data_IF_215011822157
#
_entry.id   IF_215011822157
#
_cell.length_a   1.000
_cell.length_b   1.000
_cell.length_c   1.000
_cell.angle_alpha   90.00
_cell.angle_beta   90.00
_cell.angle_gamma   90.00
#
_symmetry.space_group_name_H-M   'P 1'
#
loop_
_entity.id
_entity.type
_entity.pdbx_description
1 polymer ?
#
# COMPACT_ATOMS: atom_id res chain seq x y z
N UNK A 1 9.08 -15.27 -35.93
CA UNK A 1 7.46 -15.26 -35.97
C UNK A 1 7.39 -13.41 -35.97
N UNK A 2 5.94 -13.00 -36.29
CA UNK A 2 6.15 -11.56 -35.76
C UNK A 2 5.56 -11.52 -34.38
N UNK A 3 6.04 -10.64 -33.54
CA UNK A 3 5.58 -10.59 -32.19
C UNK A 3 4.01 -10.99 -32.16
N UNK A 4 3.29 -11.54 -31.23
CA UNK A 4 2.28 -11.17 -30.93
C UNK A 4 2.40 -11.15 -29.42
N UNK A 5 1.62 -9.84 -29.28
CA UNK A 5 1.07 -9.61 -27.96
C UNK A 5 -0.07 -10.14 -27.04
N UNK A 6 0.07 -10.59 -25.87
CA UNK A 6 -0.79 -11.10 -25.05
C UNK A 6 -0.68 -10.69 -23.55
N UNK A 7 -2.28 -10.81 -22.48
CA UNK A 7 -2.26 -9.84 -21.59
C UNK A 7 -2.49 -11.19 -20.41
N UNK A 8 -1.64 -11.19 -19.16
CA UNK A 8 -1.78 -11.96 -18.54
C UNK A 8 -2.15 -11.75 -17.07
N UNK A 9 -2.90 -11.37 -16.64
CA UNK A 9 -3.61 -10.83 -15.04
C UNK A 9 -3.28 -11.71 -14.42
N UNK A 10 -2.55 -11.67 -13.12
CA UNK A 10 -2.00 -12.71 -12.45
C UNK A 10 -2.72 -12.09 -10.90
N UNK A 11 -3.83 -13.05 -10.63
CA UNK A 11 -4.29 -12.76 -9.40
C UNK A 11 -3.65 -13.73 -8.06
N UNK A 12 -3.73 -13.43 -7.26
CA UNK A 12 -3.68 -13.71 -5.86
C UNK A 12 -4.13 -15.17 -6.13
N UNK A 13 -5.60 -15.29 -5.90
CA UNK A 13 -6.95 -16.29 -5.71
C UNK A 13 -7.31 -16.21 -4.13
N UNK A 14 -8.67 -16.54 -4.18
CA UNK A 14 -9.28 -16.50 -3.07
C UNK A 14 -10.17 -18.06 -2.78
N UNK A 15 -10.30 -18.50 -1.85
CA UNK A 15 -11.18 -19.74 -1.24
C UNK A 15 -12.70 -19.18 -1.44
N UNK A 16 -12.96 -17.52 -1.65
CA UNK A 16 -14.58 -17.15 -1.66
C UNK A 16 -14.55 -17.45 -3.21
N UNK A 17 -15.74 -17.89 -3.91
CA UNK A 17 -16.00 -17.86 -5.10
C UNK A 17 -16.31 -16.79 -5.58
N UNK A 18 -17.13 -15.64 -4.98
CA UNK A 18 -17.56 -14.62 -5.25
C UNK A 18 -16.41 -13.67 -5.62
N UNK A 19 -15.55 -14.12 -4.79
CA UNK A 19 -14.27 -12.92 -4.42
C UNK A 19 -13.19 -13.78 -6.21
N UNK A 20 -13.25 -14.88 -6.59
CA UNK A 20 -12.89 -15.27 -7.66
C UNK A 20 -13.21 -14.45 -9.01
N UNK A 21 -14.90 -14.39 -8.80
CA UNK A 21 -15.45 -14.20 -9.94
C UNK A 21 -15.40 -12.30 -10.40
N UNK A 22 -15.40 -12.05 -8.79
CA UNK A 22 -15.29 -10.50 -8.79
C UNK A 22 -13.77 -9.96 -9.94
N UNK A 23 -12.47 -11.13 -9.51
CA UNK A 23 -11.53 -10.43 -9.90
C UNK A 23 -11.48 -11.24 -11.34
N UNK A 24 -12.40 -11.91 -11.89
CA UNK A 24 -12.49 -12.15 -13.17
C UNK A 24 -12.77 -10.77 -14.43
N UNK A 25 -13.77 -10.18 -13.80
CA UNK A 25 -14.43 -8.99 -14.05
C UNK A 25 -13.20 -8.16 -14.62
N UNK A 26 -12.34 -8.10 -14.35
CA UNK A 26 -10.62 -7.40 -14.75
C UNK A 26 -10.51 -7.64 -15.60
N UNK A 27 -10.42 -9.10 -15.69
CA UNK A 27 -9.86 -9.35 -17.22
C UNK A 27 -10.68 -9.54 -18.65
N UNK A 28 -12.30 -9.48 -18.16
CA UNK A 28 -13.44 -8.91 -18.75
C UNK A 28 -13.43 -7.44 -19.33
N UNK A 29 -12.89 -6.52 -18.58
CA UNK A 29 -12.38 -4.92 -18.54
C UNK A 29 -12.03 -4.71 -19.40
N UNK A 30 -10.40 -5.63 -19.20
CA UNK A 30 -9.36 -5.88 -19.87
C UNK A 30 -9.47 -6.30 -21.70
N UNK A 31 -10.26 -7.18 -21.65
CA UNK A 31 -10.32 -7.55 -22.85
C UNK A 31 -10.94 -6.63 -23.87
N UNK A 32 -12.33 -5.50 -23.27
CA UNK A 32 -12.92 -4.93 -24.03
C UNK A 32 -12.01 -3.94 -24.44
N UNK A 33 -10.99 -3.56 -23.42
CA UNK A 33 -10.04 -2.07 -23.60
C UNK A 33 -9.08 -2.30 -24.25
N UNK A 34 -8.73 -3.99 -24.91
CA UNK A 34 -7.76 -4.25 -25.75
C UNK A 34 -8.09 -5.21 -26.70
N UNK A 35 -9.05 -4.98 -27.81
CA UNK A 35 -10.08 -6.13 -28.83
C UNK A 35 -9.21 -6.86 -29.31
N UNK A 36 -7.71 -6.04 -29.92
CA UNK A 36 -6.49 -6.89 -30.33
C UNK A 36 -5.93 -7.75 -30.12
N UNK A 37 -5.91 -8.13 -28.78
CA UNK A 37 -4.89 -8.57 -27.64
C UNK A 37 -5.48 -10.40 -26.87
N UNK A 38 -5.21 -11.09 -27.22
CA UNK A 38 -5.64 -11.95 -26.05
C UNK A 38 -5.64 -11.77 -24.74
N UNK A 39 -6.76 -11.73 -24.29
CA UNK A 39 -6.70 -11.46 -22.31
C UNK A 39 -6.99 -12.71 -21.92
N UNK A 40 -5.86 -13.69 -20.95
CA UNK A 40 -6.51 -14.18 -20.00
C UNK A 40 -6.10 -13.84 -18.48
N UNK A 41 -6.09 -14.12 -17.62
CA UNK A 41 -6.18 -14.39 -15.99
C UNK A 41 -5.98 -15.89 -15.40
N UNK A 42 -5.33 -15.91 -14.55
CA UNK A 42 -5.39 -17.05 -13.61
C UNK A 42 -4.72 -16.66 -12.01
N UNK A 43 -4.90 -17.77 -11.06
CA UNK A 43 -4.64 -17.20 -10.07
C UNK A 43 -3.22 -18.31 -9.25
N UNK A 44 -2.43 -17.54 -8.35
CA UNK A 44 -1.55 -18.29 -7.68
C UNK A 44 -1.96 -19.31 -6.95
N UNK A 45 -3.03 -19.11 -6.04
CA UNK A 45 -3.12 -20.40 -5.07
C UNK A 45 -4.89 -20.52 -4.94
N UNK A 46 -4.97 -21.62 -4.43
CA UNK A 46 -6.33 -21.73 -3.81
C UNK A 46 -7.71 -21.91 -5.08
N UNK A 47 -7.91 -21.19 -5.98
CA UNK A 47 -8.81 -21.44 -6.92
C UNK A 47 -7.89 -21.59 -8.26
N UNK A 48 -8.86 -22.28 -9.32
CA UNK A 48 -8.82 -22.42 -10.77
C UNK A 48 -9.55 -21.04 -11.62
N UNK A 49 -8.68 -20.78 -13.26
CA UNK A 49 -7.73 -20.95 -13.25
C UNK A 49 -6.37 -20.82 -12.58
N UNK A 50 -5.57 -21.62 -12.48
CA UNK A 50 -3.84 -21.52 -12.24
C UNK A 50 -3.47 -20.16 -13.52
N UNK A 51 -2.71 -19.75 -12.50
CA UNK A 51 -1.84 -18.46 -13.75
C UNK A 51 -1.17 -19.82 -14.94
N UNK A 52 -0.58 -20.83 -14.61
CA UNK A 52 0.16 -21.66 -15.84
C UNK A 52 -0.69 -22.28 -16.75
N UNK A 53 -2.10 -22.39 -16.39
CA UNK A 53 -3.22 -22.50 -17.31
C UNK A 53 -3.79 -21.18 -18.09
N UNK A 54 -3.60 -20.12 -17.89
CA UNK A 54 -3.87 -19.07 -18.41
C UNK A 54 -2.67 -18.76 -19.30
N UNK A 55 -1.61 -18.75 -19.35
CA UNK A 55 -0.06 -18.86 -19.70
C UNK A 55 -0.45 -20.12 -21.04
N UNK A 56 -0.96 -20.82 -20.66
CA UNK A 56 -1.27 -21.88 -22.03
C UNK A 56 -1.92 -21.34 -22.85
N UNK A 57 -2.83 -21.45 -22.53
CA UNK A 57 -4.12 -20.66 -23.25
C UNK A 57 -3.68 -19.52 -24.69
N UNK A 58 -2.87 -18.55 -24.03
CA UNK A 58 -2.07 -17.67 -24.52
C UNK A 58 -1.25 -18.11 -25.51
N UNK A 59 -0.37 -19.14 -25.41
CA UNK A 59 0.64 -19.62 -26.00
C UNK A 59 -0.06 -20.43 -26.89
N UNK A 60 -1.21 -21.47 -27.03
CA UNK A 60 -1.83 -21.81 -28.04
C UNK A 60 -2.62 -21.05 -29.07
N UNK A 61 -2.91 -19.32 -28.87
CA UNK A 61 -3.26 -18.57 -29.56
C UNK A 61 -1.96 -17.68 -30.20
N UNK A 62 -0.72 -18.53 -29.96
CA UNK A 62 0.35 -18.03 -30.82
C UNK A 62 1.04 -16.72 -30.24
N UNK A 63 0.78 -16.75 -28.65
CA UNK A 63 1.39 -14.94 -28.13
C UNK A 63 2.89 -15.16 -28.12
N UNK A 64 3.67 -14.49 -28.47
CA UNK A 64 4.90 -14.73 -28.32
C UNK A 64 5.89 -13.91 -27.48
N UNK A 65 4.91 -13.04 -26.67
CA UNK A 65 5.42 -12.00 -25.86
C UNK A 65 4.09 -11.51 -24.69
N UNK A 66 4.20 -11.76 -23.33
CA UNK A 66 2.74 -11.76 -22.60
C UNK A 66 3.25 -10.43 -21.59
N UNK A 67 2.09 -9.53 -21.55
CA UNK A 67 1.95 -8.71 -20.20
C UNK A 67 2.02 -9.49 -19.23
N UNK A 68 2.35 -9.54 -17.86
CA UNK A 68 2.04 -10.49 -17.14
C UNK A 68 1.48 -8.91 -15.62
N UNK A 69 0.31 -8.65 -15.58
CA UNK A 69 -0.20 -7.55 -14.70
C UNK A 69 -0.38 -7.97 -13.43
N UNK A 70 0.13 -7.70 -12.53
CA UNK A 70 0.16 -8.56 -10.95
C UNK A 70 -1.49 -8.12 -10.55
N UNK A 71 -2.17 -8.54 -10.53
CA UNK A 71 -3.75 -8.28 -9.81
C UNK A 71 -3.39 -7.76 -7.84
N UNK A 72 -2.50 -6.97 -7.80
CA UNK A 72 -2.31 -6.84 -6.22
C UNK A 72 -2.15 -5.03 -5.91
N UNK A 73 -2.36 -4.75 -4.73
CA UNK A 73 -2.38 -3.45 -4.19
C UNK A 73 -1.11 -2.97 -3.84
N UNK A 74 -0.38 -3.76 -3.40
CA UNK A 74 0.89 -3.40 -3.13
C UNK A 74 2.02 -4.68 -2.89
N UNK A 75 3.47 -4.15 -3.22
CA UNK A 75 4.38 -5.17 -3.60
C UNK A 75 5.15 -5.79 -1.95
N UNK A 76 4.39 -6.75 -1.52
CA UNK A 76 4.58 -7.86 -0.59
C UNK A 76 5.34 -9.12 -1.44
N UNK A 77 5.54 -10.57 -0.46
CA UNK A 77 5.77 -11.29 -0.84
C UNK A 77 5.52 -12.24 -2.17
N UNK A 78 4.27 -11.83 -2.63
CA UNK A 78 3.58 -12.33 -3.76
C UNK A 78 3.62 -11.47 -4.63
N UNK A 79 4.17 -10.22 -5.12
CA UNK A 79 4.24 -9.51 -6.28
C UNK A 79 6.03 -9.49 -6.26
N UNK A 80 6.63 -10.09 -5.19
CA UNK A 80 8.15 -9.30 -5.33
C UNK A 80 9.00 -11.09 -5.17
N UNK A 81 7.79 -11.85 -4.70
CA UNK A 81 9.11 -13.26 -4.96
C UNK A 81 7.74 -14.30 -6.01
N UNK A 82 6.69 -14.57 -5.38
CA UNK A 82 5.76 -16.00 -5.43
C UNK A 82 5.27 -15.88 -6.85
N UNK A 83 4.63 -14.75 -7.28
CA UNK A 83 4.46 -14.36 -9.02
C UNK A 83 5.54 -14.44 -10.22
N UNK A 84 6.68 -13.66 -9.48
CA UNK A 84 7.45 -13.60 -10.77
C UNK A 84 8.34 -14.95 -10.75
N UNK A 85 8.14 -15.94 -9.62
CA UNK A 85 8.77 -17.50 -9.30
C UNK A 85 7.99 -18.56 -10.48
N UNK A 86 6.40 -18.03 -10.41
CA UNK A 86 6.45 -18.58 -11.11
C UNK A 86 6.04 -18.49 -12.75
N UNK A 87 6.22 -17.41 -12.72
CA UNK A 87 6.57 -16.67 -14.16
C UNK A 87 8.14 -16.64 -15.20
N UNK A 88 8.84 -16.45 -14.22
CA UNK A 88 10.25 -17.25 -14.71
C UNK A 88 10.15 -18.73 -14.60
N UNK A 89 9.87 -19.28 -14.17
CA UNK A 89 9.59 -20.76 -14.31
C UNK A 89 8.85 -21.16 -15.53
N UNK A 90 8.03 -20.76 -15.97
CA UNK A 90 6.98 -21.21 -16.92
C UNK A 90 7.57 -20.64 -18.55
N UNK A 91 8.60 -19.36 -18.21
CA UNK A 91 8.92 -18.98 -19.44
C UNK A 91 10.59 -19.98 -19.84
N UNK A 92 11.56 -20.29 -18.55
CA UNK A 92 12.65 -21.13 -18.80
C UNK A 92 11.89 -22.18 -19.40
N UNK A 93 10.81 -22.74 -19.38
CA UNK A 93 9.94 -23.86 -19.95
C UNK A 93 9.78 -23.92 -21.01
N UNK A 94 9.37 -22.63 -21.68
CA UNK A 94 8.76 -22.59 -23.13
C UNK A 94 9.50 -20.72 -23.99
N UNK A 95 10.97 -21.51 -24.28
CA UNK A 95 11.86 -20.08 -24.92
C UNK A 95 11.13 -19.89 -26.06
N UNK A 96 10.55 -19.71 -26.48
CA UNK A 96 9.64 -18.82 -27.66
C UNK A 96 8.56 -18.22 -27.06
N UNK A 97 8.58 -17.91 -25.81
CA UNK A 97 7.51 -16.70 -24.98
C UNK A 97 8.11 -15.96 -24.14
N UNK A 98 8.26 -14.70 -24.55
CA UNK A 98 8.81 -13.46 -22.98
C UNK A 98 8.02 -13.39 -22.55
N UNK A 99 8.12 -13.49 -21.23
CA UNK A 99 6.81 -12.95 -20.31
C UNK A 99 7.89 -11.34 -19.52
N UNK A 100 6.65 -10.04 -19.50
CA UNK A 100 7.55 -9.00 -19.49
C UNK A 100 6.25 -8.75 -18.25
N UNK A 101 6.47 -9.01 -16.73
CA UNK A 101 6.11 -8.15 -15.61
C UNK A 101 6.29 -7.07 -15.12
N UNK A 102 4.78 -6.17 -15.03
CA UNK A 102 4.41 -5.30 -14.48
C UNK A 102 4.43 -4.59 -12.98
N UNK A 103 4.35 -4.04 -12.38
CA UNK A 103 4.36 -3.39 -11.31
C UNK A 103 2.84 -3.13 -10.75
N UNK A 104 2.64 -3.59 -9.48
CA UNK A 104 1.20 -3.24 -8.76
C UNK A 104 0.51 -1.88 -8.72
N UNK A 105 -0.47 -2.48 -8.93
CA UNK A 105 -1.56 -0.73 -8.52
C UNK A 105 -0.87 -0.14 -8.07
N UNK A 106 -0.38 0.09 -6.48
CA UNK A 106 0.54 1.01 -5.78
C UNK A 106 0.33 1.91 -5.40
N UNK A 107 0.53 3.18 -4.97
CA UNK A 107 0.15 4.62 -4.71
C UNK A 107 0.04 5.40 -6.42
N UNK A 108 -1.35 5.28 -6.31
CA UNK A 108 -1.71 5.91 -7.30
C UNK A 108 -3.19 6.61 -7.43
N UNK A 109 -3.04 7.97 -8.29
CA UNK A 109 -4.23 8.87 -7.62
C UNK A 109 -5.16 8.69 -8.20
N UNK A 110 -5.42 7.27 -8.94
CA UNK A 110 -7.09 6.51 -9.82
C UNK A 110 -7.40 6.04 -8.61
N UNK A 111 -6.39 5.30 -7.95
CA UNK A 111 -7.22 4.13 -6.68
C UNK A 111 -7.28 5.11 -5.37
N UNK A 112 -6.00 6.10 -5.20
CA UNK A 112 -7.40 6.90 -4.29
C UNK A 112 -8.38 7.74 -4.56
N UNK A 113 -8.65 8.45 -5.54
CA UNK A 113 -10.14 8.79 -6.24
C UNK A 113 -11.45 7.89 -5.97
N UNK A 114 -10.84 6.31 -6.86
CA UNK A 114 -12.19 5.29 -6.39
C UNK A 114 -12.11 5.39 -4.91
N UNK A 115 -11.04 5.02 -3.84
CA UNK A 115 -11.33 5.02 -2.39
C UNK A 115 -12.44 6.48 -2.40
N UNK A 116 -11.92 7.21 -2.32
CA UNK A 116 -12.49 8.41 -2.08
C UNK A 116 -14.21 8.90 -2.34
N UNK A 117 -14.38 8.21 -3.90
CA UNK A 117 -16.10 7.39 -4.20
C UNK A 117 -16.48 7.01 -3.29
N UNK A 118 -16.02 5.77 -2.86
CA UNK A 118 -16.09 4.82 -1.90
C UNK A 118 -16.79 5.25 -0.50
N UNK A 119 -15.85 6.13 -0.31
CA UNK A 119 -16.01 6.56 1.24
C UNK A 119 -17.03 7.48 0.87
N UNK A 120 -17.16 8.63 0.16
CA UNK A 120 -18.21 9.67 0.13
C UNK A 120 -19.50 8.77 -0.07
N UNK A 121 -19.78 8.64 -0.91
CA UNK A 121 -20.88 7.39 -0.83
C UNK A 121 -21.42 6.33 0.13
N UNK A 122 -20.60 6.29 1.10
CA UNK A 122 -20.78 5.70 2.34
C UNK A 122 -21.21 7.05 3.72
N UNK A 123 -20.38 7.84 3.32
CA UNK A 123 -20.91 9.19 4.44
C UNK A 123 -22.26 9.72 3.56
N UNK A 124 -22.52 10.42 2.37
CA UNK A 124 -23.70 10.72 1.70
C UNK A 124 -25.20 10.04 2.62
N UNK A 125 -24.84 7.99 2.08
CA UNK A 125 -26.12 7.44 3.11
C UNK A 125 -25.77 7.55 4.08
N UNK A 126 -24.77 7.26 4.89
CA UNK A 126 -25.12 7.63 6.15
C UNK A 126 -25.80 8.81 7.02
N UNK A 127 -25.25 9.83 6.19
CA UNK A 127 -26.12 11.12 6.27
C UNK A 127 -27.38 11.01 6.09
N UNK A 128 -27.67 10.53 5.30
CA UNK A 128 -29.16 10.73 4.48
C UNK A 128 -30.57 9.45 5.62
N UNK A 129 -29.58 8.71 5.99
CA UNK A 129 -30.31 7.74 6.81
C UNK A 129 -29.98 7.99 8.33
N UNK A 130 -28.92 8.17 8.77
CA UNK A 130 -28.35 8.46 10.36
C UNK A 130 -28.05 9.47 11.04
N UNK A 131 -28.52 10.71 10.07
CA UNK A 131 -28.49 12.06 10.39
C UNK A 131 -27.13 12.48 10.10
N UNK A 132 -27.10 14.08 9.73
CA UNK A 132 -26.21 14.53 9.54
C UNK A 132 -24.92 14.81 10.81
N UNK A 133 -23.65 14.26 10.10
CA UNK A 133 -22.12 14.42 11.22
C UNK A 133 -20.97 15.12 10.08
N UNK A 134 -20.37 16.19 10.62
CA UNK A 134 -19.82 16.65 10.07
C UNK A 134 -18.51 16.05 9.56
N UNK A 135 -17.47 16.21 8.67
CA UNK A 135 -15.97 15.35 8.66
C UNK A 135 -15.40 15.51 9.68
N UNK A 136 -15.22 16.62 10.46
CA UNK A 136 -14.50 17.02 11.47
C UNK A 136 -15.08 16.34 12.85
N UNK A 137 -16.41 16.02 12.62
CA UNK A 137 -16.75 14.79 13.66
C UNK A 137 -16.98 13.23 13.50
N UNK A 138 -15.95 13.18 12.07
CA UNK A 138 -16.08 11.74 12.03
C UNK A 138 -14.43 11.39 12.05
N UNK A 139 -14.30 10.30 12.08
CA UNK A 139 -12.86 9.49 12.22
C UNK A 139 -12.86 8.29 10.80
N UNK A 140 -12.20 8.49 9.85
CA UNK A 140 -11.72 7.59 8.80
C UNK A 140 -10.91 5.94 9.45
N UNK A 141 -11.53 5.44 9.25
CA UNK A 141 -10.84 3.58 9.68
C UNK A 141 -10.46 3.08 8.28
N UNK A 142 -8.62 3.59 7.96
CA UNK A 142 -8.85 2.23 6.28
C UNK A 142 -8.19 1.25 7.41
N UNK A 143 -8.80 0.07 6.31
CA UNK A 143 -8.77 -1.33 6.74
C UNK A 143 -7.91 -1.57 5.76
N UNK A 144 -5.95 -2.11 5.48
CA UNK A 144 -5.97 -3.11 5.02
C UNK A 144 -5.50 -4.67 5.44
N UNK A 145 -4.69 -5.59 4.34
CA UNK A 145 -4.71 -6.85 4.92
C UNK A 145 -3.54 -6.80 5.91
N UNK A 146 -2.92 -5.62 5.72
CA UNK A 146 -1.44 -5.98 6.27
C UNK A 146 -0.32 -6.98 5.88
N UNK A 147 1.21 -6.81 5.93
CA UNK A 147 1.86 -7.44 5.43
C UNK A 147 3.19 -7.34 6.88
N UNK A 148 3.71 -8.62 6.17
CA UNK A 148 5.22 -8.35 7.31
C UNK A 148 6.00 -7.91 6.23
N UNK A 149 6.44 -7.10 5.06
CA UNK A 149 7.17 -6.37 4.16
C UNK A 149 6.27 -4.99 5.02
N UNK A 150 6.99 -4.51 5.62
CA UNK A 150 6.65 -3.17 6.13
C UNK A 150 6.30 -1.76 4.85
N UNK A 151 7.14 -2.07 3.80
CA UNK A 151 6.58 -1.20 2.52
C UNK A 151 5.16 -0.90 1.77
N UNK A 152 4.67 -2.14 2.21
CA UNK A 152 3.03 -2.29 1.63
C UNK A 152 2.66 -1.62 2.96
N UNK A 153 3.21 -1.55 4.49
CA UNK A 153 1.97 -1.31 5.57
C UNK A 153 2.00 0.42 5.13
N UNK A 154 3.32 0.68 4.90
CA UNK A 154 3.46 2.01 4.65
C UNK A 154 2.75 2.53 3.59
N UNK A 155 2.95 1.77 2.88
CA UNK A 155 1.67 2.51 1.43
C UNK A 155 0.08 2.30 2.00
N UNK A 156 -0.25 1.25 2.81
CA UNK A 156 -1.58 1.58 3.11
C UNK A 156 -1.84 2.64 4.20
N UNK A 157 -0.76 3.33 5.25
CA UNK A 157 -0.77 4.28 5.97
C UNK A 157 -0.79 5.47 5.30
N UNK A 158 -0.19 5.63 4.10
CA UNK A 158 0.21 6.74 3.22
C UNK A 158 -1.00 7.22 2.11
N UNK A 159 -1.97 5.85 1.51
CA UNK A 159 -3.24 5.98 1.44
C UNK A 159 -4.25 6.52 2.44
N UNK A 160 -4.37 5.68 3.43
CA UNK A 160 -5.11 6.91 4.77
C UNK A 160 -4.89 8.36 4.38
N UNK A 161 -3.91 8.57 4.94
CA UNK A 161 -3.63 9.63 5.57
C UNK A 161 -4.08 10.92 4.17
N UNK A 162 -3.46 10.16 2.57
CA UNK A 162 -4.34 10.88 1.34
C UNK A 162 -5.79 10.93 1.42
N UNK A 163 -6.42 10.13 1.90
CA UNK A 163 -7.94 9.93 1.72
C UNK A 163 -8.23 11.21 3.35
N UNK A 164 -7.67 10.81 4.44
CA UNK A 164 -8.13 11.57 5.40
C UNK A 164 -7.99 13.08 5.40
N UNK A 165 -6.84 13.47 5.06
CA UNK A 165 -6.27 14.78 4.93
C UNK A 165 -7.11 15.56 3.72
N UNK A 166 -7.24 14.98 2.52
CA UNK A 166 -8.11 15.30 1.39
C UNK A 166 -9.19 15.56 1.15
N UNK A 167 -9.62 14.61 2.22
CA UNK A 167 -11.52 14.29 2.44
C UNK A 167 -11.99 15.40 3.55
N UNK A 168 -10.95 15.81 4.29
CA UNK A 168 -11.44 16.86 5.65
C UNK A 168 -12.04 16.09 6.67
N UNK A 169 -11.29 14.47 7.46
CA UNK A 169 -11.91 13.95 8.44
C UNK A 169 -11.27 14.64 9.52
N UNK A 170 -11.74 14.33 10.77
CA UNK A 170 -11.26 14.65 11.81
C UNK A 170 -10.16 14.25 12.27
N UNK A 171 -10.12 12.96 12.24
CA UNK A 171 -9.03 12.39 12.06
C UNK A 171 -8.78 10.87 11.04
N UNK A 172 -8.16 9.99 10.84
CA UNK A 172 -7.81 8.84 10.56
C UNK A 172 -6.78 8.00 10.74
N UNK A 173 -7.21 6.64 11.27
CA UNK A 173 -6.22 5.61 11.28
C UNK A 173 -6.12 4.73 10.32
N UNK A 174 -5.13 3.87 10.32
CA UNK A 174 -4.75 2.39 9.43
C UNK A 174 -4.76 1.40 10.31
N UNK A 175 -5.66 0.26 10.22
CA UNK A 175 -5.46 -1.14 10.97
C UNK A 175 -5.65 -1.97 9.42
N UNK A 176 -5.29 -3.41 10.24
CA UNK A 176 -5.46 -4.71 9.35
C UNK A 176 -6.15 -5.54 9.74
N UNK A 177 -6.26 -6.88 8.79
CA UNK A 177 -7.19 -7.35 8.99
C UNK A 177 -7.06 -9.09 9.96
N UNK A 178 -5.45 -9.00 9.78
CA UNK A 178 -4.45 -9.79 10.11
C UNK A 178 -2.92 -9.87 9.96
N UNK A 179 -2.39 -9.47 9.32
CA UNK A 179 -0.72 -10.26 9.11
C UNK A 179 0.48 -8.77 10.39
N UNK A 180 -0.27 -7.74 10.60
CA UNK A 180 0.37 -6.45 11.37
C UNK A 180 -0.87 -6.04 11.87
N UNK A 181 -0.04 -5.13 13.08
CA UNK A 181 -0.72 -4.93 14.30
C UNK A 181 -1.16 -3.22 13.60
N UNK A 182 -2.09 -2.29 14.26
CA UNK A 182 -3.06 -2.64 14.43
C UNK A 182 -4.35 -3.49 13.45
N UNK A 183 -4.99 -4.33 14.70
CA UNK A 183 -6.13 -5.15 14.03
C UNK A 183 -7.45 -5.10 14.44
N UNK A 184 -8.22 -4.89 12.92
CA UNK A 184 -9.60 -4.20 13.45
C UNK A 184 -10.11 -3.98 14.46
N UNK A 185 -9.99 -5.00 15.20
CA UNK A 185 -10.89 -4.86 16.58
C UNK A 185 -10.41 -3.78 17.83
N UNK A 186 -8.91 -4.04 17.62
CA UNK A 186 -8.48 -3.14 18.98
C UNK A 186 -8.32 -1.83 18.08
N UNK A 187 -8.20 -2.04 17.24
CA UNK A 187 -8.29 -0.24 16.43
C UNK A 187 -9.40 0.62 16.52
N UNK A 188 -10.50 -0.42 16.37
CA UNK A 188 -11.88 0.54 16.42
C UNK A 188 -12.12 0.61 17.86
N UNK A 189 -11.50 -0.20 18.56
CA UNK A 189 -11.60 0.18 20.39
C UNK A 189 -10.83 1.09 21.02
N UNK A 190 -10.04 1.51 19.97
CA UNK A 190 -8.53 2.43 19.94
C UNK A 190 -9.67 4.00 19.74
N UNK A 191 -9.83 3.73 18.50
CA UNK A 191 -10.74 4.80 17.96
C UNK A 191 -11.92 5.26 18.49
N UNK A 192 -12.68 4.34 19.33
CA UNK A 192 -13.70 4.44 20.03
C UNK A 192 -13.63 5.13 21.12
N UNK A 193 -12.05 5.33 21.47
CA UNK A 193 -11.70 6.48 22.93
C UNK A 193 -11.48 7.63 22.49
N UNK A 194 -11.71 7.84 21.05
CA UNK A 194 -10.98 9.47 20.73
C UNK A 194 -12.26 10.04 20.55
N UNK A 195 -13.13 10.28 20.98
CA UNK A 195 -14.27 10.77 21.46
C UNK A 195 -15.40 11.63 20.28
N UNK A 196 -14.74 10.86 18.89
CA UNK A 196 -15.64 11.36 17.36
C UNK A 196 -16.87 10.89 17.10
N UNK A 197 -18.25 11.28 16.40
CA UNK A 197 -19.57 10.91 16.67
C UNK A 197 -19.86 9.67 15.32
N UNK A 198 -18.85 10.07 14.54
CA UNK A 198 -18.81 8.81 13.37
C UNK A 198 -17.50 8.22 13.15
N UNK A 199 -17.64 7.00 12.91
CA UNK A 199 -16.11 6.44 12.50
C UNK A 199 -16.69 5.22 11.06
N UNK A 200 -15.42 5.90 9.92
CA UNK A 200 -16.00 5.23 8.71
C UNK A 200 -14.74 4.38 8.51
N UNK A 201 -15.55 2.82 8.46
CA UNK A 201 -14.74 1.66 7.99
C UNK A 201 -14.67 1.38 6.77
N UNK A 202 -13.04 1.74 6.06
CA UNK A 202 -12.68 1.50 4.76
C UNK A 202 -12.13 0.30 4.42
N UNK A 203 -12.61 -0.86 3.63
CA UNK A 203 -11.84 -2.13 3.43
C UNK A 203 -11.20 -1.64 2.27
N UNK A 204 -9.49 -1.37 2.14
CA UNK A 204 -8.36 -0.87 1.11
C UNK A 204 -8.59 -2.59 0.39
N UNK A 205 -9.64 -3.07 -0.49
CA UNK A 205 -9.48 -4.06 -1.08
C UNK A 205 -9.98 -4.19 -2.32
N UNK A 206 -9.54 -5.08 -3.23
CA UNK A 206 -9.97 -5.09 -4.62
C UNK A 206 -11.42 -5.74 -4.73
N UNK A 207 -11.48 -7.04 -4.00
CA UNK A 207 -12.61 -8.05 -3.93
C UNK A 207 -13.10 -8.48 -2.26
N UNK A 208 -14.32 -8.65 -2.53
CA UNK A 208 -15.05 -8.93 -1.55
C UNK A 208 -14.06 -10.65 -0.25
N UNK A 209 -14.64 -11.23 0.19
CA UNK A 209 -14.39 -12.20 0.40
C UNK A 209 -14.58 -12.50 2.38
N UNK A 210 -13.72 -13.57 2.76
CA UNK A 210 -13.92 -13.88 3.70
C UNK A 210 -12.96 -12.91 5.15
N UNK A 211 -11.98 -11.60 4.38
CA UNK A 211 -11.38 -10.65 5.23
C UNK A 211 -12.27 -9.30 5.14
N UNK A 212 -13.25 -9.15 3.72
CA UNK A 212 -13.89 -8.39 3.99
C UNK A 212 -14.85 -8.24 5.45
N UNK A 213 -15.41 -9.88 4.98
CA UNK A 213 -17.07 -9.82 6.15
C UNK A 213 -16.37 -10.08 7.13
N UNK A 214 -14.86 -10.20 7.51
CA UNK A 214 -14.51 -10.27 9.12
C UNK A 214 -14.01 -8.63 9.46
N UNK A 215 -13.57 -7.81 8.43
CA UNK A 215 -13.26 -6.33 8.96
C UNK A 215 -14.81 -5.95 9.44
N UNK A 216 -16.31 -6.08 8.39
CA UNK A 216 -17.61 -5.88 8.81
C UNK A 216 -18.16 -6.05 10.32
N UNK A 217 -18.02 -8.08 10.23
CA UNK A 217 -18.13 -8.21 11.79
C UNK A 217 -17.52 -7.74 12.76
N UNK A 218 -16.13 -7.73 12.58
CA UNK A 218 -15.34 -6.70 13.85
C UNK A 218 -16.23 -5.63 13.87
N UNK A 219 -16.32 -5.13 13.20
CA UNK A 219 -17.10 -3.46 12.81
C UNK A 219 -18.36 -3.82 13.99
N UNK A 220 -19.47 -4.44 13.12
CA UNK A 220 -20.57 -5.02 14.29
C UNK A 220 -20.42 -5.10 15.94
N UNK A 221 -19.86 -6.21 16.31
CA UNK A 221 -19.09 -6.28 17.58
C UNK A 221 -18.21 -5.26 18.43
N UNK A 222 -17.83 -4.14 17.88
CA UNK A 222 -17.56 -2.58 18.30
C UNK A 222 -18.31 -2.03 18.35
N UNK A 223 -19.48 -1.60 17.71
CA UNK A 223 -20.60 -1.13 17.47
C UNK A 223 -21.59 -1.13 18.56
N UNK A 224 -21.71 -2.57 19.03
CA UNK A 224 -22.58 -3.19 20.31
C UNK A 224 -22.22 -2.60 21.18
N UNK A 225 -20.67 -2.15 21.25
CA UNK A 225 -19.96 -1.98 22.56
C UNK A 225 -20.23 -0.44 22.73
N UNK A 226 -20.61 0.06 21.67
CA UNK A 226 -20.34 1.74 21.94
C UNK A 226 -21.59 2.31 21.02
N UNK A 227 -22.36 1.72 21.42
CA UNK A 227 -23.75 2.48 20.73
C UNK A 227 -24.34 3.63 20.61
N UNK A 228 -23.30 4.68 21.31
CA UNK A 228 -23.07 6.49 21.14
C UNK A 228 -22.59 6.79 20.03
N UNK A 229 -21.63 5.35 19.50
CA UNK A 229 -20.73 6.47 18.01
C UNK A 229 -21.52 5.32 16.50
N UNK A 230 -22.01 6.06 15.54
CA UNK A 230 -21.92 5.62 14.33
C UNK A 230 -20.70 4.88 13.70
N UNK A 231 -20.93 3.29 13.46
CA UNK A 231 -20.22 2.88 12.51
C UNK A 231 -21.05 2.62 11.26
N UNK A 232 -20.30 3.28 10.41
CA UNK A 232 -20.15 3.00 8.62
C UNK A 232 -19.56 2.18 8.25
N UNK A 233 -19.91 1.04 7.74
CA UNK A 233 -19.38 0.17 6.51
C UNK A 233 -19.15 0.59 5.56
N UNK A 234 -17.99 1.31 4.55
CA UNK A 234 -17.68 1.80 3.74
C UNK A 234 -17.41 0.16 2.40
N UNK A 235 -17.70 0.21 1.67
CA UNK A 235 -17.62 -0.48 0.18
C UNK A 235 -16.19 -0.56 -0.25
N UNK A 236 -15.74 -1.41 -1.00
CA UNK A 236 -14.33 -1.76 -1.26
C UNK A 236 -14.11 -1.38 -2.77
N UNK A 237 -12.91 -1.35 -2.90
CA UNK A 237 -12.46 -0.79 -3.96
C UNK A 237 -13.72 -1.61 -5.15
N UNK A 238 -13.56 -2.86 -5.32
CA UNK A 238 -14.35 -3.70 -6.61
C UNK A 238 -14.19 -3.25 -7.77
N UNK A 239 -14.90 -3.28 -9.21
CA UNK A 239 -14.97 -2.43 -10.45
C UNK A 239 -14.85 -1.48 -10.31
N UNK A 240 -14.80 -0.50 -9.37
CA UNK A 240 -14.45 1.22 -9.69
C UNK A 240 -13.92 1.38 -11.04
N UNK A 241 -14.51 2.15 -12.07
CA UNK A 241 -14.02 2.26 -13.36
C UNK A 241 -12.51 2.82 -13.30
N UNK A 242 -11.95 3.66 -11.78
CA UNK A 242 -10.76 4.42 -12.21
C UNK A 242 -9.56 3.19 -11.37
N UNK A 243 -10.12 1.96 -11.21
CA UNK A 243 -9.31 0.81 -10.62
C UNK A 243 -9.01 -0.11 -11.76
N UNK A 244 -9.96 -0.05 -12.95
CA UNK A 244 -9.76 -0.78 -14.21
C UNK A 244 -8.96 -0.02 -14.85
N UNK A 245 -8.97 1.54 -14.89
CA UNK A 245 -7.89 2.28 -15.33
C UNK A 245 -6.79 2.64 -15.14
N UNK A 246 -6.92 1.85 -13.74
CA UNK A 246 -5.32 1.65 -12.91
C UNK A 246 -4.48 0.18 -13.87
N UNK A 247 -5.55 -0.68 -13.67
CA UNK A 247 -5.24 -1.81 -14.43
C UNK A 247 -4.41 -1.68 -15.98
N UNK A 248 -5.25 -0.45 -16.74
CA UNK A 248 -4.68 -0.62 -17.87
C UNK A 248 -3.46 0.77 -17.98
N UNK A 249 -3.25 0.96 -17.35
CA UNK A 249 -2.43 1.84 -17.10
C UNK A 249 -1.24 0.57 -17.09
N UNK A 250 -1.43 -0.10 -16.03
CA UNK A 250 0.00 -1.35 -15.51
C UNK A 250 -0.06 -1.78 -17.05
N UNK A 251 -1.07 -1.78 -18.31
CA UNK A 251 -0.63 -2.67 -19.31
C UNK A 251 0.12 -2.04 -20.02
N UNK A 252 -0.56 -0.19 -20.18
CA UNK A 252 0.61 0.46 -20.92
C UNK A 252 2.07 0.78 -20.53
N UNK A 253 1.98 0.71 -19.23
CA UNK A 253 3.95 0.73 -18.18
C UNK A 253 4.75 -0.23 -18.98
N UNK A 254 4.00 -1.71 -18.73
CA UNK A 254 4.79 -2.63 -19.92
C UNK A 254 5.65 -2.76 -20.77
N UNK A 255 4.33 -2.15 -21.83
CA UNK A 255 4.66 -1.81 -23.24
C UNK A 255 5.88 -0.63 -23.10
N UNK A 256 5.56 0.25 -22.83
CA UNK A 256 6.87 1.53 -22.45
C UNK A 256 7.75 1.63 -21.75
N UNK A 257 8.07 0.18 -21.17
CA UNK A 257 9.04 -0.30 -20.83
C UNK A 257 9.31 0.54 -18.82
N UNK A 258 8.35 1.37 -18.41
CA UNK A 258 7.91 1.98 -17.72
C UNK A 258 7.32 1.53 -16.16
N UNK A 259 7.46 0.44 -15.96
CA UNK A 259 7.32 -0.91 -15.37
C UNK A 259 8.24 -0.44 -13.72
N UNK A 260 8.20 1.01 -13.46
CA UNK A 260 9.27 1.06 -12.69
C UNK A 260 8.71 0.63 -10.76
N UNK A 261 9.39 -0.62 -10.67
CA UNK A 261 9.27 -1.41 -9.26
C UNK A 261 9.93 -0.30 -8.49
N UNK A 262 9.35 -0.12 -7.13
CA UNK A 262 10.94 0.70 -6.27
C UNK A 262 11.66 -0.49 -5.33
N UNK A 263 12.44 -0.47 -6.53
CA UNK A 263 13.52 -1.81 -6.05
C UNK A 263 14.54 -0.87 -5.04
N UNK A 264 14.66 0.53 -5.06
CA UNK A 264 15.55 0.92 -3.74
C UNK A 264 15.00 0.73 -2.40
N UNK A 265 13.95 0.65 -2.59
CA UNK A 265 13.45 0.01 -1.04
C UNK A 265 12.68 -1.22 -0.33
N UNK A 266 13.35 -2.25 -1.81
CA UNK A 266 13.20 -3.29 -1.64
C UNK A 266 14.21 -3.88 -0.50
N UNK A 267 13.30 -5.04 0.75
CA UNK A 267 14.28 -5.65 1.58
C UNK A 267 14.89 -6.45 0.86
N UNK A 268 14.90 -6.98 -0.23
CA UNK A 268 15.46 -8.23 -1.05
C UNK A 268 16.39 -7.25 -2.01
N UNK A 269 16.60 -6.56 -2.39
CA UNK A 269 17.87 -5.86 -3.04
C UNK A 269 18.74 -4.68 -2.51
N UNK A 270 17.99 -3.82 -1.38
CA UNK A 270 18.89 -3.31 -0.51
C UNK A 270 18.48 -3.38 0.68
N UNK A 271 20.09 -3.43 1.78
CA UNK A 271 19.25 -3.21 3.28
C UNK A 271 18.54 -2.01 3.69
N UNK A 272 17.73 -2.91 4.57
CA UNK A 272 16.39 -2.00 5.15
C UNK A 272 16.21 -2.51 6.34
N UNK A 273 16.43 -1.90 7.37
CA UNK A 273 16.95 -1.83 8.48
C UNK A 273 15.74 -2.99 9.48
N UNK A 274 16.05 -4.18 10.07
CA UNK A 274 15.74 -4.98 10.52
C UNK A 274 15.21 -6.30 9.57
N UNK A 275 15.99 -6.33 8.14
CA UNK A 275 15.64 -7.20 7.23
C UNK A 275 17.02 -7.26 6.86
N UNK A 276 18.03 -7.29 7.39
CA UNK A 276 19.50 -7.49 6.67
C UNK A 276 19.82 -9.15 6.37
N UNK A 277 19.02 -9.77 7.06
CA UNK A 277 18.92 -11.55 6.20
C UNK A 277 18.30 -11.40 5.17
N UNK A 278 17.63 -10.79 4.37
CA UNK A 278 16.37 -10.42 3.69
C UNK A 278 17.46 -10.23 1.79
N UNK A 279 18.77 -9.51 2.04
CA UNK A 279 19.36 -9.13 1.27
C UNK A 279 19.49 -10.33 0.32
N UNK A 280 19.91 -10.23 -0.93
CA UNK A 280 20.05 -11.29 -1.69
C UNK A 280 19.67 -12.27 -1.98
N UNK A 281 18.58 -12.85 -0.81
CA UNK A 281 17.29 -14.06 -0.99
C UNK A 281 17.60 -14.93 -2.23
N UNK A 282 17.68 -16.20 -2.52
CA UNK A 282 16.82 -16.35 -3.74
C UNK A 282 15.64 -16.17 -3.72
N UNK A 283 14.60 -15.80 -4.92
CA UNK A 283 13.20 -16.27 -5.30
C UNK A 283 12.83 -17.73 -5.06
N UNK A 284 11.96 -17.94 -3.88
CA UNK A 284 11.29 -19.22 -3.84
C UNK A 284 9.83 -18.75 -3.42
N UNK A 285 8.74 -19.55 -4.36
CA UNK A 285 7.57 -19.60 -4.14
C UNK A 285 7.09 -20.27 -3.09
N UNK A 286 6.59 -19.65 -2.27
CA UNK A 286 5.94 -20.30 -0.71
C UNK A 286 4.74 -20.73 -0.74
N UNK A 287 3.94 -20.67 -2.56
CA UNK A 287 2.60 -21.06 -2.09
C UNK A 287 2.43 -21.92 -3.37
N UNK A 288 3.74 -23.08 -3.85
CA UNK A 288 3.03 -24.29 -4.61
C UNK A 288 2.66 -24.84 -4.15
N UNK A 289 2.29 -25.69 -2.47
CA UNK A 289 1.95 -26.11 -2.25
C UNK A 289 0.08 -26.08 -2.12
N UNK A 290 -0.72 -25.31 -2.48
CA UNK A 290 -1.74 -25.03 -2.26
C UNK A 290 -2.33 -24.25 -4.15
N UNK A 291 -1.30 -24.22 -4.91
CA UNK A 291 -1.54 -23.58 -6.10
C UNK A 291 -3.11 -24.82 -6.73
N UNK A 292 -3.97 -24.08 -7.01
CA UNK A 292 -5.52 -24.90 -7.29
C UNK A 292 -6.07 -25.95 -6.33
N UNK A 293 -5.71 -25.76 -5.36
CA UNK A 293 -6.01 -26.96 -3.58
C UNK A 293 -6.46 -25.85 -3.16
N UNK A 294 -7.46 -25.86 -2.14
CA UNK A 294 -7.99 -25.21 -1.30
C UNK A 294 -9.18 -24.07 -1.26
N UNK A 295 -9.90 -24.30 -2.53
CA UNK A 295 -11.03 -23.35 -2.94
C UNK A 295 -11.96 -23.97 -1.93
N UNK A 296 -13.02 -23.34 -2.00
CA UNK A 296 -14.48 -24.04 -1.09
C UNK A 296 -15.00 -25.09 -1.17
N UNK A 297 -14.92 -25.48 -0.20
CA UNK A 297 -15.84 -26.76 -0.83
C UNK A 297 -17.01 -27.22 -1.84
N UNK A 298 -17.09 -28.01 -2.99
CA UNK A 298 -18.45 -28.29 -3.80
C UNK A 298 -19.74 -27.98 -3.24
N UNK A 299 -19.42 -29.05 -1.82
CA UNK A 299 -21.09 -29.04 -0.78
C UNK A 299 -20.85 -27.87 -0.09
N UNK A 300 -20.27 -26.68 0.48
CA UNK A 300 -19.70 -25.81 1.48
C UNK A 300 -21.64 -25.18 1.77
N UNK A 301 -21.99 -24.97 3.25
CA UNK A 301 -23.31 -24.54 3.42
C UNK A 301 -23.16 -22.85 3.24
N UNK A 302 -21.88 -22.46 2.81
CA UNK A 302 -21.74 -21.04 2.35
C UNK A 302 -22.40 -20.32 1.20
N UNK A 303 -22.48 -21.66 0.23
CA UNK A 303 -22.77 -21.66 -1.11
C UNK A 303 -21.97 -20.81 -2.16
N UNK A 304 -20.36 -21.37 -1.80
CA UNK A 304 -20.12 -20.21 -2.50
C UNK A 304 -19.55 -18.79 -1.98
N UNK A 305 -19.74 -18.35 -0.84
CA UNK A 305 -19.81 -17.31 -0.56
C UNK A 305 -18.74 -17.22 0.58
N UNK A 306 -17.87 -18.09 0.42
CA UNK A 306 -17.06 -18.62 1.81
C UNK A 306 -17.31 -17.21 2.94
N UNK A 307 -17.14 -17.23 4.21
CA UNK A 307 -16.80 -16.43 5.04
C UNK A 307 -16.32 -16.98 6.41
N UNK A 308 -15.58 -18.31 6.04
CA UNK A 308 -14.76 -19.08 6.88
C UNK A 308 -15.38 -19.83 7.91
N UNK A 309 -16.43 -19.84 8.26
CA UNK A 309 -17.48 -20.03 9.41
C UNK A 309 -17.38 -21.48 9.67
N UNK A 310 -16.60 -22.36 8.90
CA UNK A 310 -16.22 -23.63 9.33
C UNK A 310 -15.11 -23.91 9.99
N UNK A 311 -14.75 -22.78 10.32
CA UNK A 311 -13.14 -22.49 11.10
C UNK A 311 -13.99 -22.34 12.77
N UNK A 312 -15.11 -22.87 13.09
CA UNK A 312 -15.62 -22.76 14.24
C UNK A 312 -16.08 -24.32 14.25
N UNK A 313 -15.29 -24.69 15.09
CA UNK A 313 -15.80 -26.32 15.49
C UNK A 313 -17.64 -26.73 15.50
N UNK A 314 -17.87 -25.73 16.39
CA UNK A 314 -19.85 -25.75 16.74
C UNK A 314 -20.08 -25.33 15.12
N UNK A 315 -19.66 -24.59 14.72
CA UNK A 315 -20.45 -24.65 13.34
C UNK A 315 -20.34 -25.36 12.61
N UNK A 316 -19.01 -26.17 11.94
CA UNK A 316 -18.99 -27.59 11.54
C UNK A 316 -20.27 -28.97 12.03
N UNK A 317 -20.45 -29.04 13.32
CA UNK A 317 -20.73 -30.09 14.31
C UNK A 317 -22.58 -29.39 13.89
N UNK A 318 -23.04 -28.41 13.78
CA UNK A 318 -24.71 -28.03 13.92
C UNK A 318 -25.14 -28.29 11.99
N UNK A 319 -23.78 -28.25 11.13
CA UNK A 319 -23.40 -28.25 9.36
C UNK A 319 -23.32 -29.83 9.41
N UNK A 320 -23.36 -30.50 10.19
CA UNK A 320 -22.94 -32.02 9.97
C UNK A 320 -21.49 -32.32 9.13
N UNK A 321 -20.78 -30.97 9.37
CA UNK A 321 -19.29 -31.22 8.46
C UNK A 321 -18.38 -32.13 8.89
N UNK A 322 -17.31 -32.79 8.61
CA UNK A 322 -16.14 -32.76 8.89
C UNK A 322 -15.37 -32.22 9.37
N UNK A 323 -15.16 -31.90 10.65
CA UNK A 323 -13.90 -31.13 11.30
C UNK A 323 -12.40 -31.79 10.81
N UNK A 324 -11.53 -31.01 10.08
CA UNK A 324 -10.07 -31.23 9.74
C UNK A 324 -9.53 -29.78 9.89
N UNK A 325 -8.04 -30.39 10.76
CA UNK A 325 -7.28 -29.14 10.78
C UNK A 325 -6.30 -27.91 9.58
N UNK A 326 -7.32 -28.73 8.41
CA UNK A 326 -6.98 -27.86 7.27
C UNK A 326 -8.21 -26.17 7.48
N UNK A 327 -9.07 -26.22 8.71
CA UNK A 327 -9.97 -25.55 8.62
C UNK A 327 -9.03 -24.63 9.90
N UNK A 328 -8.40 -25.41 11.12
CA UNK A 328 -8.04 -24.63 11.17
C UNK A 328 -6.25 -24.18 11.19
N UNK A 329 -6.12 -22.76 10.49
CA UNK A 329 -4.86 -22.03 10.85
C UNK A 329 -4.99 -21.77 11.77
N UNK A 330 -3.90 -21.97 12.39
CA UNK A 330 -3.81 -21.44 13.76
C UNK A 330 -4.14 -19.98 14.35
N UNK A 331 -4.74 -20.53 15.62
CA UNK A 331 -5.05 -19.37 16.24
C UNK A 331 -4.32 -17.88 16.10
N UNK A 332 -4.89 -16.70 16.07
CA UNK A 332 -4.42 -15.86 16.07
C UNK A 332 -3.40 -15.55 16.86
N UNK A 333 -2.08 -15.74 16.03
CA UNK A 333 -0.98 -15.33 17.46
C UNK A 333 -1.23 -14.13 19.01
N UNK A 334 -1.10 -14.82 19.87
CA UNK A 334 -1.12 -13.82 21.10
C UNK A 334 -0.65 -12.24 20.55
N UNK A 335 -1.41 -11.12 21.00
CA UNK A 335 -1.51 -10.08 20.19
C UNK A 335 -0.13 -9.54 20.45
N UNK A 336 1.36 -10.21 21.13
CA UNK A 336 2.42 -10.05 21.18
C UNK A 336 2.91 -9.55 19.92
N UNK A 337 3.79 -8.42 19.64
CA UNK A 337 3.97 -8.20 18.23
C UNK A 337 4.48 -9.34 17.20
N UNK A 338 4.59 -9.40 16.17
CA UNK A 338 5.39 -10.65 15.18
C UNK A 338 6.66 -10.12 15.14
N UNK A 339 7.36 -8.90 15.84
CA UNK A 339 8.95 -8.98 16.10
C UNK A 339 8.72 -8.99 17.91
N UNK A 340 9.92 -10.43 18.15
CA UNK A 340 10.22 -9.19 20.07
C UNK A 340 10.92 -8.29 20.14
N UNK A 341 10.70 -6.97 20.49
CA UNK A 341 11.33 -5.88 20.20
C UNK A 341 12.17 -5.85 21.84
N UNK A 342 12.25 -7.40 22.07
CA UNK A 342 13.06 -7.28 22.90
C UNK A 342 14.05 -6.19 23.82
N UNK A 343 14.11 -5.35 24.97
CA UNK A 343 14.71 -4.30 25.78
C UNK A 343 15.82 -3.85 24.58
N UNK A 344 16.06 -4.01 23.27
CA UNK A 344 17.41 -3.27 22.62
C UNK A 344 17.33 -1.95 23.08
N UNK A 345 17.91 -1.60 24.19
CA UNK A 345 18.49 -0.38 24.86
C UNK A 345 19.67 -0.07 23.87
N UNK A 346 20.08 -0.59 22.50
CA UNK A 346 21.62 -0.52 21.83
C UNK A 346 20.75 -0.55 20.75
N UNK A 347 21.06 -0.01 19.32
CA UNK A 347 20.78 -0.41 17.90
C UNK A 347 22.45 -1.20 17.68
N UNK A 348 21.57 -2.57 17.99
CA UNK A 348 22.82 -3.91 18.27
C UNK A 348 22.21 -5.35 19.09
N UNK A 349 20.88 -5.17 19.83
CA UNK A 349 20.64 -6.07 21.02
C UNK A 349 20.23 -7.80 20.12
N UNK A 350 20.79 -8.11 18.82
CA UNK A 350 20.89 -9.23 18.29
C UNK A 350 21.80 -9.14 16.95
N UNK A 351 23.06 -8.23 16.99
CA UNK A 351 24.00 -7.94 16.36
C UNK A 351 25.64 -8.24 16.96
N UNK A 352 25.32 -8.45 18.20
CA UNK A 352 26.82 -8.67 18.19
C UNK A 352 28.03 -9.29 17.93
N UNK A 353 27.58 -10.58 17.42
CA UNK A 353 28.59 -11.27 16.30
C UNK A 353 29.04 -10.56 15.45
N UNK A 354 28.87 -9.43 14.86
CA UNK A 354 29.08 -8.88 13.48
C UNK A 354 30.13 -7.67 13.81
N UNK A 355 30.41 -6.85 15.33
CA UNK A 355 31.20 -5.99 15.70
C UNK A 355 32.49 -6.70 15.60
N UNK A 356 32.72 -7.66 15.42
CA UNK A 356 34.15 -8.29 15.31
C UNK A 356 34.98 -9.25 14.35
N UNK A 357 33.98 -9.24 12.86
CA UNK A 357 33.92 -9.66 12.03
C UNK A 357 34.87 -8.70 11.22
N UNK A 358 35.99 -8.93 11.18
CA UNK A 358 36.69 -8.07 9.58
C UNK A 358 36.19 -8.05 8.23
N UNK A 359 36.38 -7.43 7.86
CA UNK A 359 35.33 -7.28 6.29
C UNK A 359 36.28 -8.42 5.94
N UNK A 360 35.45 -9.07 5.00
CA UNK A 360 35.97 -10.36 3.78
C UNK A 360 36.80 -9.01 2.94
N UNK A 361 37.57 -9.70 2.50
CA UNK A 361 39.14 -9.03 1.24
C UNK A 361 38.56 -8.49 0.09
N UNK A 362 36.90 -9.06 0.24
CA UNK A 362 36.32 -8.88 -1.44
C UNK A 362 35.70 -7.19 -0.90
N UNK A 363 35.41 -6.92 0.27
CA UNK A 363 34.42 -5.58 0.74
C UNK A 363 35.56 -4.51 0.80
N UNK A 364 37.23 -4.81 1.30
CA UNK A 364 38.13 -3.77 1.31
C UNK A 364 38.86 -3.92 0.33
N UNK A 365 38.77 -4.75 -0.63
CA UNK A 365 39.19 -3.87 -1.61
C UNK A 365 38.14 -2.95 -2.53
N UNK A 366 36.86 -3.07 -2.74
CA UNK A 366 35.68 -2.02 -2.74
C UNK A 366 35.99 -1.13 -2.28
N UNK A 367 36.03 -0.70 -0.99
CA UNK A 367 36.35 0.74 -0.29
C UNK A 367 37.65 1.15 -0.50
N UNK A 368 38.93 0.28 -0.67
CA UNK A 368 40.15 1.28 -1.57
C UNK A 368 40.08 1.07 -2.64
N UNK A 369 39.42 0.94 -4.12
CA UNK A 369 39.09 1.22 -4.89
C UNK A 369 39.34 2.60 -5.63
N UNK A 370 40.43 3.12 -6.00
CA UNK A 370 40.31 4.53 -6.36
C UNK A 370 39.26 5.00 -7.40
N UNK A 371 38.39 5.99 -6.70
CA UNK A 371 37.17 6.57 -7.73
C UNK A 371 37.92 6.68 -8.84
N UNK A 372 37.23 6.69 -9.96
CA UNK A 372 38.07 7.14 -11.52
C UNK A 372 37.97 8.45 -11.65
N UNK A 373 38.84 8.99 -11.24
CA UNK A 373 39.15 10.68 -11.53
C UNK A 373 39.50 10.60 -12.77
N UNK A 374 38.56 11.61 -13.16
CA UNK A 374 38.24 12.70 -14.22
C UNK A 374 38.41 14.15 -13.97
N UNK A 375 39.52 15.04 -13.51
CA UNK A 375 39.33 15.93 -12.98
C UNK A 375 38.50 16.62 -14.55
N UNK A 376 37.59 17.04 -13.91
CA UNK A 376 36.50 18.28 -14.33
C UNK A 376 36.98 19.83 -14.08
N UNK A 377 38.17 19.95 -14.76
CA UNK A 377 38.59 21.65 -14.56
C UNK A 377 37.58 22.44 -15.38
N UNK A 378 36.63 22.79 -14.09
CA UNK A 378 36.00 24.12 -14.64
C UNK A 378 36.85 25.73 -14.29
N UNK A 379 36.44 26.02 -15.90
CA UNK A 379 37.25 27.37 -15.55
C UNK A 379 35.75 28.39 -15.05
N UNK A 380 35.94 28.87 -13.98
CA UNK A 380 35.46 30.32 -13.57
C UNK A 380 35.51 31.46 -14.59
N UNK A 381 34.46 31.73 -15.77
CA UNK A 381 34.27 33.02 -16.88
C UNK A 381 34.68 33.90 -15.27
N UNK A 382 34.93 35.46 -15.79
CA UNK A 382 35.34 36.35 -14.63
C UNK A 382 34.19 37.32 -14.47
N UNK A 383 32.67 36.60 -14.36
CA UNK A 383 31.59 37.84 -14.29
C UNK A 383 30.52 36.98 -13.08
N UNK A 384 30.77 36.05 -12.49
CA UNK A 384 29.68 35.59 -11.40
C UNK A 384 30.13 36.22 -10.08
N UNK A 385 29.08 37.18 -10.05
CA UNK A 385 28.95 38.10 -8.85
C UNK A 385 27.93 37.34 -8.38
N UNK A 386 28.57 36.51 -7.01
CA UNK A 386 27.72 35.84 -5.53
C UNK A 386 28.97 36.08 -4.30
N UNK A 387 28.39 37.32 -3.60
CA UNK A 387 28.91 37.16 -2.12
C UNK A 387 28.62 36.10 -1.23
N UNK A 388 29.89 35.77 -1.20
CA UNK A 388 29.57 34.86 0.27
C UNK A 388 29.41 36.18 1.24
N UNK A 389 28.30 34.94 1.93
CA UNK A 389 27.09 35.73 3.17
C UNK A 389 27.29 34.22 4.38
N UNK A 390 29.04 34.19 5.32
CA UNK A 390 28.99 33.59 6.04
C UNK A 390 27.90 34.19 7.78
N UNK A 391 27.63 33.14 8.33
CA UNK A 391 26.78 33.64 9.23
C UNK A 391 27.41 32.34 10.22
N UNK A 392 28.32 33.07 11.03
CA UNK A 392 28.98 32.54 12.43
C UNK A 392 27.78 32.72 13.56
N UNK A 393 27.48 31.44 14.40
CA UNK A 393 26.60 31.89 15.20
C UNK A 393 27.20 31.19 16.46
N UNK A 394 27.47 32.52 16.99
CA UNK A 394 28.33 32.23 19.00
C UNK A 394 27.34 31.83 19.85
N UNK A 395 26.98 30.86 20.36
CA UNK A 395 26.46 30.59 21.94
C UNK A 395 27.06 30.98 22.68
N UNK A 396 27.20 32.07 23.72
CA UNK A 396 27.12 32.07 25.02
C UNK A 396 25.92 32.03 25.81
N UNK A 397 26.62 30.98 27.03
CA UNK A 397 25.48 31.06 28.41
C UNK A 397 25.94 31.93 29.53
N UNK A 398 24.90 32.34 29.86
CA UNK A 398 25.11 33.64 31.03
C UNK A 398 23.36 32.73 32.03
N UNK A 399 24.02 32.32 33.19
CA UNK A 399 22.76 31.85 34.11
C UNK A 399 22.66 33.51 34.96
N UNK A 400 21.71 33.94 35.62
CA UNK A 400 21.27 34.46 37.04
C UNK A 400 20.09 34.10 37.32
N UNK A 401 19.76 33.92 38.95
CA UNK A 401 18.29 33.72 38.83
C UNK A 401 17.67 34.85 40.40
N UNK A 402 16.18 34.17 40.44
CA UNK A 402 15.63 34.82 41.67
C UNK A 402 14.80 36.29 41.14
N UNK A 403 13.78 36.44 41.72
CA UNK A 403 12.79 35.91 42.54
C UNK A 403 11.48 37.15 42.82
N UNK A 404 10.29 36.41 43.32
CA UNK A 404 9.15 36.81 43.64
C UNK A 404 8.66 38.22 43.40
N UNK A 405 6.97 38.22 42.86
CA UNK A 405 5.72 38.47 43.28
C UNK A 405 4.91 39.57 43.07
N UNK A 406 3.72 39.19 42.72
CA UNK A 406 2.39 40.26 43.07
C UNK A 406 2.05 41.29 41.50
N UNK A 407 0.75 41.58 41.41
CA UNK A 407 -0.36 42.17 40.41
C UNK A 407 0.24 43.23 40.58
N UNK A 408 -0.62 44.04 39.26
CA UNK A 408 -1.64 45.02 39.58
C UNK A 408 -2.09 44.97 37.93
N UNK A 409 -3.27 45.37 37.97
CA UNK A 409 -4.91 45.86 37.27
C UNK A 409 -4.52 46.60 36.68
N UNK A 410 -3.84 46.99 35.14
CA UNK A 410 -4.95 48.52 34.56
C UNK A 410 -4.44 48.68 33.45
N UNK A 411 -5.57 48.67 32.54
CA UNK A 411 -6.36 48.93 31.21
C UNK A 411 -5.53 50.23 30.92
N UNK A 412 -5.30 50.36 29.63
CA UNK A 412 -4.59 51.43 29.10
C UNK A 412 -5.08 51.22 27.11
N UNK A 413 -5.82 52.00 26.98
CA UNK A 413 -6.11 52.23 25.67
C UNK A 413 -5.12 53.17 24.68
N UNK A 414 -4.81 52.27 23.79
CA UNK A 414 -3.39 53.05 22.80
C UNK A 414 -3.88 52.76 21.79
N UNK A 415 -4.78 53.36 20.78
CA UNK A 415 -5.18 53.82 19.73
C UNK A 415 -3.66 54.43 18.75
N UNK A 416 -3.01 53.57 18.22
CA UNK A 416 -1.80 53.41 17.26
C UNK A 416 -2.33 52.93 16.05
N UNK A 417 -2.65 54.34 15.17
CA UNK A 417 -3.03 53.83 13.88
C UNK A 417 -1.82 53.76 13.33
N UNK A 418 -1.76 52.85 12.97
CA UNK A 418 -0.56 52.14 11.94
C UNK A 418 -1.10 52.22 10.47
N UNK A 419 -1.03 53.35 9.62
CA UNK A 419 -1.51 52.97 8.15
C UNK A 419 -0.27 52.33 7.38
N UNK A 420 -0.69 51.04 7.10
CA UNK A 420 0.06 49.89 6.60
C UNK A 420 -0.19 50.69 5.06
N UNK A 421 1.02 51.41 4.68
CA UNK A 421 1.35 51.68 3.09
C UNK A 421 1.46 50.46 2.39
N UNK A 422 0.52 49.62 2.13
CA UNK A 422 0.93 48.46 1.22
C UNK A 422 1.71 48.84 0.00
N UNK A 423 2.42 49.05 -0.10
CA UNK A 423 3.56 49.76 -1.48
C UNK A 423 2.77 48.24 -1.75
N UNK A 424 2.78 47.75 -3.13
CA UNK A 424 2.71 47.15 -4.00
C UNK A 424 4.13 46.59 -4.18
N UNK A 425 4.90 46.08 -3.86
CA UNK A 425 6.09 45.48 -4.02
C UNK A 425 5.29 44.05 -4.87
N UNK A 426 5.29 43.88 -6.31
CA UNK A 426 5.35 42.56 -7.05
C UNK A 426 6.07 41.76 -6.82
N UNK A 427 5.77 40.46 -5.80
CA UNK A 427 6.71 39.90 -5.90
C UNK A 427 6.18 38.65 -6.89
N UNK A 428 6.73 39.42 -8.24
CA UNK A 428 7.05 38.27 -9.55
C UNK A 428 7.83 37.20 -8.85
N UNK A 429 7.31 36.37 -8.62
CA UNK A 429 8.28 34.70 -8.56
C UNK A 429 8.69 34.24 -9.59
N UNK A 430 10.02 34.35 -10.13
CA UNK A 430 10.06 34.30 -11.01
C UNK A 430 9.35 32.78 -11.61
N UNK A 431 8.97 32.77 -13.52
CA UNK A 431 8.66 31.46 -13.83
C UNK A 431 9.45 30.56 -13.28
N UNK A 432 9.14 29.37 -13.28
CA UNK A 432 10.01 28.06 -12.96
C UNK A 432 10.43 27.66 -14.21
N UNK A 433 11.70 27.94 -14.70
CA UNK A 433 12.07 27.50 -15.81
C UNK A 433 11.63 26.27 -17.00
N UNK A 434 11.03 25.55 -16.43
CA UNK A 434 10.69 24.22 -16.84
C UNK A 434 9.40 23.88 -16.61
N UNK A 435 8.40 24.90 -16.45
CA UNK A 435 6.77 25.22 -16.15
C UNK A 435 6.49 24.30 -17.76
N UNK A 436 6.89 24.41 -18.69
CA UNK A 436 6.91 23.52 -19.94
C UNK A 436 7.21 22.67 -20.40
N UNK A 437 7.50 22.04 -19.23
CA UNK A 437 8.02 20.19 -19.29
C UNK A 437 7.14 19.43 -19.50
N UNK A 438 7.41 18.33 -19.87
CA UNK A 438 6.31 17.64 -20.32
C UNK A 438 5.40 16.91 -19.11
N UNK A 439 6.37 16.71 -18.02
CA UNK A 439 6.16 16.17 -16.61
C UNK A 439 6.29 17.41 -15.49
N UNK A 440 6.43 18.27 -16.10
CA UNK A 440 6.49 19.54 -14.99
C UNK A 440 4.88 19.41 -14.14
N UNK A 441 4.81 19.95 -13.07
CA UNK A 441 3.67 20.21 -12.41
C UNK A 441 2.34 21.17 -13.30
N UNK A 442 1.34 20.63 -13.28
CA UNK A 442 0.61 21.38 -14.38
C UNK A 442 -0.36 22.54 -13.49
N UNK A 443 0.16 22.78 -12.55
CA UNK A 443 -0.09 23.98 -11.98
C UNK A 443 0.57 25.50 -12.52
N UNK A 444 1.43 25.36 -13.52
CA UNK A 444 2.14 26.33 -14.24
C UNK A 444 2.16 26.38 -15.99
N UNK A 445 0.70 25.59 -16.15
CA UNK A 445 0.07 25.86 -17.91
C UNK A 445 0.10 27.29 -17.99
N UNK A 446 1.06 28.40 -18.54
CA UNK A 446 0.79 29.69 -18.70
C UNK A 446 -0.19 30.14 -19.37
N UNK A 447 -1.41 30.84 -18.51
CA UNK A 447 -2.86 31.31 -18.85
C UNK A 447 -2.68 32.03 -19.94
#
# INVERSE_FOLDING_TARGET
MAEKLGIMVCGHGSRNQNAAREFAVIAEALRERNPDLPVEYGYLEFCNPVISAGLDKLRAEGVTRVLAVPGMLFAAGHAKNDIPSVLNTYQAQNPGMVITYGRELGIDLKMTRAAGDRIQEAVDEANATLGFVDKHETLLMVVGRGSSDPDANSNATKVMRMLWEGMGFGWGETCYSGVTFPLVEPGLEHAARLGYKRIIVFPYFLFTGVLVKRIYSYTDVVAERHPEIQFVKASYLNDHPLVLDAFQDRVGEILEGAALMNCQMCKYREQVLGFEADLGQPQESHHHHVEGIGGGLEDCPCGGDCDASCRDPEFCKEHGLPWTPVHSHAEPNDLAPAFDYGASTTLGGKYGHLLNAAPDAGLEAVMNAPSSGKPAAHEHGPNCGCGHHDHDHDHHHGHHGHDHDHDHDHGHDHGYGHSHDHGHHGHHHAPYPHADHPLGPNSMKKK
#
